data_IF_807297023805
#
_entry.id   IF_807297023805
#
_cell.length_a   1.000
_cell.length_b   1.000
_cell.length_c   1.000
_cell.angle_alpha   90.00
_cell.angle_beta   90.00
_cell.angle_gamma   90.00
#
_symmetry.space_group_name_H-M   'P 1'
#
loop_
_entity.id
_entity.type
_entity.pdbx_description
1 polymer ?
#
# COMPACT_ATOMS: atom_id res chain seq x y z
N UNK A 1 0.11 13.52 -18.97
CA UNK A 1 -0.09 11.77 -19.08
C UNK A 1 1.43 11.59 -19.44
N UNK A 2 2.24 10.88 -18.69
CA UNK A 2 3.91 10.76 -18.86
C UNK A 2 3.57 9.95 -19.84
N UNK A 3 4.51 10.29 -20.79
CA UNK A 3 4.69 9.50 -22.12
C UNK A 3 6.06 8.68 -21.74
N UNK A 4 5.85 7.12 -22.38
CA UNK A 4 6.83 6.48 -21.81
C UNK A 4 7.96 6.11 -23.06
N UNK A 5 9.29 6.45 -23.20
CA UNK A 5 10.15 5.98 -24.21
C UNK A 5 9.73 4.86 -24.87
N UNK A 6 10.03 4.77 -26.19
CA UNK A 6 9.80 3.73 -26.87
C UNK A 6 10.90 2.15 -26.21
N UNK A 7 12.08 2.84 -26.23
CA UNK A 7 13.06 1.94 -25.48
C UNK A 7 12.53 1.40 -23.96
N UNK A 8 12.02 2.36 -23.36
CA UNK A 8 11.51 1.24 -22.10
C UNK A 8 10.28 0.49 -22.14
N UNK A 9 9.67 1.31 -23.65
CA UNK A 9 8.38 0.01 -23.93
C UNK A 9 9.36 -1.55 -24.18
N UNK A 10 9.81 -1.19 -25.11
CA UNK A 10 10.50 -2.58 -25.94
C UNK A 10 11.03 -3.24 -24.38
N UNK A 11 11.86 -2.60 -23.92
CA UNK A 11 12.69 -3.35 -22.53
C UNK A 11 11.29 -4.09 -21.63
N UNK A 12 10.13 -3.32 -21.47
CA UNK A 12 9.32 -3.90 -20.56
C UNK A 12 8.11 -4.89 -21.02
N UNK A 13 8.62 -4.87 -22.59
CA UNK A 13 8.49 -6.41 -23.36
C UNK A 13 8.48 -7.49 -23.69
N UNK A 14 10.18 -7.04 -23.31
CA UNK A 14 11.30 -8.46 -23.02
C UNK A 14 11.46 -8.79 -21.43
N UNK A 15 10.39 -7.95 -20.41
CA UNK A 15 10.96 -8.23 -18.99
C UNK A 15 9.82 -8.68 -18.45
N UNK A 16 9.07 -9.88 -18.22
CA UNK A 16 7.93 -9.82 -17.40
C UNK A 16 8.00 -9.29 -15.86
N UNK A 17 8.87 -9.07 -15.24
CA UNK A 17 9.07 -8.58 -13.92
C UNK A 17 9.19 -7.23 -13.62
N UNK A 18 9.49 -6.58 -14.68
CA UNK A 18 9.44 -5.09 -15.31
C UNK A 18 11.03 -5.20 -15.27
N UNK A 19 11.17 -3.81 -15.57
CA UNK A 19 12.37 -2.83 -15.49
C UNK A 19 12.83 -1.37 -14.64
N UNK A 20 13.55 -1.39 -14.47
CA UNK A 20 14.83 -0.45 -13.38
C UNK A 20 14.72 1.10 -14.43
N UNK A 21 14.51 1.70 -14.37
CA UNK A 21 14.16 3.45 -14.88
C UNK A 21 15.21 3.94 -13.44
N UNK A 22 15.75 5.44 -14.46
CA UNK A 22 16.56 6.51 -14.09
C UNK A 22 15.32 7.78 -14.35
N UNK A 23 14.53 8.28 -13.57
CA UNK A 23 14.00 9.70 -14.11
C UNK A 23 15.11 10.53 -13.89
N UNK A 24 15.35 11.18 -15.87
CA UNK A 24 16.43 11.99 -16.20
C UNK A 24 16.97 13.18 -15.87
N UNK A 25 15.49 14.06 -14.93
CA UNK A 25 15.37 15.28 -13.91
C UNK A 25 16.35 15.07 -12.49
N UNK A 26 14.95 14.33 -11.96
CA UNK A 26 14.88 13.80 -10.15
C UNK A 26 16.51 12.80 -10.09
N UNK A 27 17.37 12.28 -11.18
CA UNK A 27 17.97 11.06 -10.77
C UNK A 27 17.18 10.15 -9.77
N UNK A 28 15.85 9.93 -9.83
CA UNK A 28 15.40 8.84 -8.97
C UNK A 28 15.40 7.58 -10.11
N UNK A 29 15.81 6.79 -8.71
CA UNK A 29 15.41 5.49 -9.80
C UNK A 29 14.17 4.98 -9.30
N UNK A 30 12.97 4.60 -10.35
CA UNK A 30 12.02 3.89 -9.79
C UNK A 30 11.91 2.45 -11.19
N UNK A 31 11.02 1.39 -10.43
CA UNK A 31 10.68 0.40 -11.15
C UNK A 31 9.35 0.91 -12.21
N UNK A 32 9.82 -0.14 -13.22
CA UNK A 32 8.57 -0.21 -14.26
C UNK A 32 7.68 -1.32 -14.31
N UNK A 33 6.42 -1.46 -14.46
CA UNK A 33 5.99 -2.54 -14.08
C UNK A 33 5.06 -2.76 -15.19
N UNK A 34 4.21 -4.08 -15.79
CA UNK A 34 3.01 -4.09 -16.51
C UNK A 34 1.92 -3.87 -15.42
N UNK A 35 0.79 -3.09 -15.85
CA UNK A 35 0.10 -2.55 -14.84
C UNK A 35 -0.98 -3.80 -14.08
N UNK A 36 -0.94 -4.94 -14.80
CA UNK A 36 -1.71 -6.55 -14.66
C UNK A 36 -0.74 -7.11 -13.09
N UNK A 37 0.47 -6.95 -13.48
CA UNK A 37 1.74 -7.20 -12.48
C UNK A 37 1.10 -6.59 -11.19
N UNK A 38 1.50 -5.29 -11.59
CA UNK A 38 1.44 -4.13 -10.31
C UNK A 38 -0.22 -4.32 -9.20
N UNK A 39 -0.90 -4.39 -10.11
CA UNK A 39 -2.32 -5.00 -9.59
C UNK A 39 -2.50 -6.69 -8.40
N UNK A 40 -1.92 -7.51 -9.38
CA UNK A 40 -1.84 -8.64 -8.33
C UNK A 40 -0.58 -8.89 -7.63
N UNK A 41 0.02 -8.27 -7.55
CA UNK A 41 0.83 -7.56 -6.70
C UNK A 41 0.27 -6.98 -5.41
N UNK A 42 -0.31 -5.92 -5.38
CA UNK A 42 -0.77 -5.43 -4.36
C UNK A 42 -2.08 -5.62 -3.93
N UNK A 43 -2.83 -6.82 -4.30
CA UNK A 43 -3.84 -7.45 -3.89
C UNK A 43 -3.43 -8.58 -3.05
N UNK A 44 -2.23 -8.88 -3.49
CA UNK A 44 -1.36 -10.19 -2.42
C UNK A 44 -0.80 -9.47 -0.80
N UNK A 45 -0.29 -8.33 -1.47
CA UNK A 45 -0.39 -7.74 -0.43
C UNK A 45 -1.15 -7.19 0.95
N UNK A 46 -2.49 -6.59 -0.06
CA UNK A 46 -3.52 -6.77 0.61
C UNK A 46 -4.10 -8.03 1.78
N UNK A 47 -3.97 -8.88 1.14
CA UNK A 47 -4.52 -10.17 1.42
C UNK A 47 -3.57 -10.92 2.58
N UNK A 48 -2.17 -10.70 2.65
CA UNK A 48 -1.12 -11.07 3.71
C UNK A 48 -1.57 -9.52 4.85
N UNK A 49 -1.55 -8.39 4.66
CA UNK A 49 -1.97 -7.51 5.83
C UNK A 49 -3.78 -7.85 6.31
N UNK A 50 -4.40 -8.05 5.57
CA UNK A 50 -5.91 -8.52 6.06
C UNK A 50 -5.71 -9.87 7.02
N UNK A 51 -4.71 -10.64 6.17
CA UNK A 51 -4.55 -12.03 7.54
C UNK A 51 -3.45 -11.22 8.62
N UNK A 52 -2.67 -10.60 8.13
CA UNK A 52 -2.04 -10.26 9.93
C UNK A 52 -3.02 -9.48 11.12
N UNK A 53 -3.70 -8.32 10.04
CA UNK A 53 -4.74 -7.73 11.27
C UNK A 53 -5.67 -8.72 12.06
N UNK A 54 -6.05 -9.65 11.20
CA UNK A 54 -7.00 -10.94 11.55
C UNK A 54 -6.25 -11.60 13.06
N UNK A 55 -5.10 -12.31 12.25
CA UNK A 55 -4.35 -12.83 13.35
C UNK A 55 -4.19 -12.00 14.68
N UNK A 56 -3.84 -10.77 14.45
CA UNK A 56 -3.60 -10.01 15.24
C UNK A 56 -5.13 -9.82 16.41
N UNK A 57 -6.23 -9.97 15.67
CA UNK A 57 -7.33 -9.74 16.20
C UNK A 57 -7.76 -10.84 17.31
N UNK A 58 -7.32 -12.20 16.93
CA UNK A 58 -7.05 -13.41 17.24
C UNK A 58 -6.45 -12.92 18.69
N UNK A 59 -5.37 -13.03 18.88
CA UNK A 59 -4.69 -13.02 20.01
C UNK A 59 -5.26 -11.95 20.93
N UNK A 60 -5.61 -10.61 20.15
CA UNK A 60 -5.91 -9.50 21.36
C UNK A 60 -7.53 -9.95 22.20
N UNK A 61 -8.33 -10.97 21.26
CA UNK A 61 -9.63 -11.60 21.86
C UNK A 61 -8.79 -12.42 22.94
N UNK A 62 -8.18 -13.45 22.78
CA UNK A 62 -6.99 -14.82 23.49
C UNK A 62 -6.83 -13.64 24.47
N UNK A 63 -6.26 -12.94 24.51
CA UNK A 63 -5.23 -12.22 25.70
C UNK A 63 -6.33 -11.35 26.56
N UNK A 64 -7.72 -10.93 26.13
CA UNK A 64 -8.22 -10.31 26.68
C UNK A 64 -8.16 -8.63 26.17
N UNK A 65 -7.47 -8.35 25.33
CA UNK A 65 -7.17 -6.96 25.07
C UNK A 65 -8.09 -6.50 24.06
N UNK A 66 -9.47 -6.49 25.22
CA UNK A 66 -10.19 -6.22 23.82
C UNK A 66 -10.73 -4.96 24.40
N UNK A 67 -11.10 -3.72 23.71
CA UNK A 67 -11.80 -2.74 23.65
C UNK A 67 -13.33 -2.67 23.23
N UNK A 68 -14.05 -2.32 24.18
CA UNK A 68 -15.45 -1.79 24.34
C UNK A 68 -15.73 -1.14 23.26
N UNK A 69 -17.25 -1.64 22.91
CA UNK A 69 -17.51 -0.66 21.49
C UNK A 69 -17.75 1.20 21.96
N UNK A 70 -18.04 1.61 23.29
CA UNK A 70 -17.77 2.57 23.65
C UNK A 70 -16.47 3.50 23.92
N UNK A 71 -15.37 2.54 23.77
CA UNK A 71 -14.16 2.99 24.09
C UNK A 71 -13.68 2.73 22.51
N UNK A 72 -13.78 2.25 21.58
CA UNK A 72 -13.77 2.46 20.45
C UNK A 72 -14.53 3.59 19.61
N UNK A 73 -15.62 3.80 19.37
CA UNK A 73 -15.91 5.46 19.43
C UNK A 73 -15.59 6.35 20.07
N UNK A 74 -15.10 6.71 21.42
CA UNK A 74 -14.12 7.98 21.79
C UNK A 74 -12.93 7.56 21.24
N UNK A 75 -12.50 7.05 21.17
CA UNK A 75 -10.83 6.55 20.33
C UNK A 75 -10.76 7.26 18.81
N UNK A 76 -11.93 6.85 18.06
CA UNK A 76 -12.15 7.46 16.62
C UNK A 76 -12.40 8.80 16.65
N UNK A 77 -13.56 9.28 17.37
CA UNK A 77 -13.87 10.79 17.48
C UNK A 77 -12.53 11.48 18.03
N UNK A 78 -11.74 11.32 19.05
CA UNK A 78 -10.24 11.79 19.27
C UNK A 78 -9.68 11.80 17.79
N UNK A 79 -9.29 10.72 17.18
CA UNK A 79 -8.28 10.81 15.87
C UNK A 79 -9.26 11.74 14.93
N UNK A 80 -9.94 11.69 14.64
CA UNK A 80 -11.04 12.76 13.39
C UNK A 80 -10.49 13.98 14.26
N UNK A 81 -10.67 14.43 15.04
CA UNK A 81 -10.33 15.63 16.01
C UNK A 81 -8.73 16.55 15.70
N UNK A 82 -8.20 15.22 15.41
CA UNK A 82 -6.96 15.30 15.41
C UNK A 82 -6.41 16.06 13.82
N UNK A 83 -7.18 15.42 13.04
CA UNK A 83 -7.23 15.36 11.85
C UNK A 83 -7.63 16.76 11.12
N UNK A 84 -8.71 17.42 11.77
CA UNK A 84 -9.51 18.79 11.60
C UNK A 84 -9.07 20.08 12.40
N UNK A 85 -8.14 19.80 13.39
CA UNK A 85 -6.95 20.48 13.91
C UNK A 85 -6.56 21.57 12.75
N UNK A 86 -6.91 23.09 12.58
CA UNK A 86 -6.47 23.88 11.63
C UNK A 86 -5.36 24.27 12.63
N UNK A 87 -3.94 24.66 11.77
CA UNK A 87 -2.72 25.05 12.51
C UNK A 87 -2.81 26.31 12.85
#
# INVERSE_FOLDING_TARGET
>A
MLKISDEQRAALQQSADGIVCEHPITQQTCFMVPAELYYRMMEALRQVNDLAAIRQGIADMESGRMMSVKEARLSTEEALKRIHRPQ
#
